data_IF_809156550082
#
_entry.id   IF_809156550082
#
_cell.length_a   1.000
_cell.length_b   1.000
_cell.length_c   1.000
_cell.angle_alpha   90.00
_cell.angle_beta   90.00
_cell.angle_gamma   90.00
#
_symmetry.space_group_name_H-M   'P 1'
#
loop_
_entity.id
_entity.type
_entity.pdbx_description
1 polymer ?
#
# COMPACT_ATOMS: atom_id res chain seq x y z
N UNK A 1 -59.54 -4.89 1.19
CA UNK A 1 -58.18 -5.57 0.64
C UNK A 1 -57.88 -5.74 2.09
N UNK A 2 -57.63 -6.80 1.87
CA UNK A 2 -57.02 -7.22 3.72
C UNK A 2 -55.44 -6.98 3.89
N UNK A 3 -54.80 -6.74 4.44
CA UNK A 3 -53.02 -6.54 4.86
C UNK A 3 -52.36 -7.91 5.30
N UNK A 4 -52.74 -8.76 4.87
CA UNK A 4 -52.33 -10.30 5.78
C UNK A 4 -52.02 -11.07 4.57
N UNK A 5 -51.55 -10.88 4.07
CA UNK A 5 -50.24 -11.59 2.70
C UNK A 5 -48.71 -11.62 2.58
N UNK A 6 -48.29 -11.54 3.20
CA UNK A 6 -46.46 -11.42 3.77
C UNK A 6 -46.14 -12.78 4.17
N UNK A 7 -46.05 -13.61 3.68
CA UNK A 7 -45.80 -15.04 3.39
C UNK A 7 -44.17 -14.85 3.81
N UNK A 8 -43.48 -14.89 5.11
CA UNK A 8 -41.85 -15.45 4.94
C UNK A 8 -41.52 -16.51 4.40
N UNK A 9 -40.62 -16.55 3.11
CA UNK A 9 -39.89 -17.05 2.61
C UNK A 9 -38.59 -17.45 3.31
N UNK A 10 -38.26 -18.44 3.37
CA UNK A 10 -36.96 -19.15 4.10
C UNK A 10 -35.84 -18.74 3.25
N UNK A 11 -34.74 -18.08 4.26
CA UNK A 11 -33.63 -17.63 3.52
C UNK A 11 -32.67 -18.62 2.93
N UNK A 12 -33.05 -20.22 3.00
CA UNK A 12 -32.10 -21.42 3.19
C UNK A 12 -31.78 -21.32 1.81
N UNK A 13 -31.79 -21.20 0.97
CA UNK A 13 -31.81 -21.25 -0.73
C UNK A 13 -31.32 -20.45 -1.92
N UNK A 14 -30.24 -19.10 -1.08
CA UNK A 14 -29.41 -18.78 -2.08
C UNK A 14 -28.47 -19.34 -2.80
N UNK A 15 -28.50 -19.55 -3.62
CA UNK A 15 -27.54 -20.67 -4.82
C UNK A 15 -26.02 -19.68 -4.63
N UNK A 16 -24.81 -20.64 -4.15
CA UNK A 16 -23.54 -19.70 -3.80
C UNK A 16 -23.63 -19.07 -6.26
N UNK A 17 -23.31 -17.66 -5.87
CA UNK A 17 -23.23 -17.20 -6.71
C UNK A 17 -21.25 -17.45 -7.73
N UNK A 18 -21.23 -17.14 -8.61
CA UNK A 18 -19.69 -17.47 -9.06
C UNK A 18 -18.60 -17.12 -7.89
N UNK A 19 -17.70 -17.65 -8.19
CA UNK A 19 -16.98 -17.03 -7.21
C UNK A 19 -16.19 -16.32 -8.13
N UNK A 20 -15.45 -15.25 -7.31
CA UNK A 20 -15.03 -14.07 -7.35
C UNK A 20 -13.52 -14.47 -7.48
N UNK A 21 -12.86 -15.41 -8.44
CA UNK A 21 -11.68 -15.45 -8.65
C UNK A 21 -10.39 -14.62 -8.44
N UNK A 22 -11.06 -13.34 -8.17
CA UNK A 22 -9.64 -12.14 -7.82
C UNK A 22 -9.24 -11.90 -6.25
N UNK A 23 -9.74 -12.73 -5.35
CA UNK A 23 -9.52 -12.26 -4.09
C UNK A 23 -8.73 -13.20 -3.15
N UNK A 24 -8.50 -14.19 -4.10
CA UNK A 24 -7.35 -15.11 -3.48
C UNK A 24 -5.76 -14.88 -3.98
N UNK A 25 -5.02 -14.78 -2.94
CA UNK A 25 -3.28 -14.77 -3.63
C UNK A 25 -3.39 -15.39 -4.52
N UNK A 26 -2.01 -15.43 -5.10
CA UNK A 26 -1.95 -16.37 -6.42
C UNK A 26 -0.99 -17.46 -5.31
N UNK A 27 -2.05 -19.04 -5.61
CA UNK A 27 -1.82 -20.03 -5.19
C UNK A 27 -0.79 -20.40 -5.74
N UNK A 28 0.42 -21.47 -5.11
CA UNK A 28 2.31 -21.82 -5.22
C UNK A 28 1.39 -22.74 -6.22
N UNK A 29 2.31 -22.91 -7.51
CA UNK A 29 2.05 -23.97 -8.28
C UNK A 29 2.07 -25.55 -7.57
N UNK A 30 2.78 -25.86 -6.72
CA UNK A 30 3.27 -26.64 -6.27
C UNK A 30 2.03 -27.72 -4.50
N UNK A 31 1.11 -26.59 -4.27
CA UNK A 31 0.28 -26.70 -3.56
C UNK A 31 -0.74 -28.13 -4.58
N UNK A 32 -1.21 -28.88 -3.26
CA UNK A 32 -1.90 -30.14 -3.72
C UNK A 32 -3.59 -29.14 -3.69
N UNK A 33 -4.52 -30.22 -4.65
CA UNK A 33 -5.87 -29.69 -4.40
C UNK A 33 -6.73 -29.75 -3.33
N UNK A 34 -5.93 -30.46 -2.26
CA UNK A 34 -6.80 -30.40 -1.47
C UNK A 34 -6.33 -29.18 -0.03
N UNK A 35 -5.16 -28.54 -0.31
CA UNK A 35 -4.97 -27.73 0.72
C UNK A 35 -5.75 -26.41 -0.26
N UNK A 36 -5.69 -26.28 -1.59
CA UNK A 36 -6.50 -24.96 -2.45
C UNK A 36 -7.58 -25.03 -1.87
N UNK A 37 -8.01 -26.31 -2.04
CA UNK A 37 -10.05 -26.23 -1.64
C UNK A 37 -9.98 -25.92 -0.30
N UNK A 38 -9.13 -26.29 0.85
CA UNK A 38 -9.09 -25.67 2.20
C UNK A 38 -9.12 -24.13 2.27
N UNK A 39 -8.11 -24.02 1.32
CA UNK A 39 -7.53 -22.17 1.65
C UNK A 39 -8.52 -21.46 1.23
N UNK A 40 -9.82 -22.04 0.01
CA UNK A 40 -10.79 -21.16 -0.85
C UNK A 40 -11.91 -21.38 0.41
N UNK A 41 -12.42 -22.03 0.94
CA UNK A 41 -13.45 -22.22 2.05
C UNK A 41 -12.82 -21.64 3.12
N UNK A 42 -11.67 -21.33 3.48
CA UNK A 42 -11.10 -20.68 4.36
C UNK A 42 -11.31 -19.23 4.49
N UNK A 43 -11.16 -18.65 2.92
CA UNK A 43 -11.08 -17.43 2.80
C UNK A 43 -13.24 -17.07 2.54
N UNK A 44 -13.83 -18.16 2.05
CA UNK A 44 -15.15 -17.71 2.60
C UNK A 44 -15.48 -17.46 3.20
N UNK A 45 -15.05 -18.30 4.50
CA UNK A 45 -15.22 -18.23 6.33
C UNK A 45 -14.83 -16.75 6.62
N UNK A 46 -13.33 -16.55 6.13
CA UNK A 46 -12.95 -15.21 6.76
C UNK A 46 -13.85 -13.72 6.38
N UNK A 47 -14.10 -14.36 4.93
CA UNK A 47 -15.49 -12.57 4.45
C UNK A 47 -16.19 -13.00 5.20
N UNK A 48 -17.12 -13.72 5.59
CA UNK A 48 -18.32 -13.86 6.36
C UNK A 48 -17.89 -13.69 8.07
N UNK A 49 -17.29 -13.88 8.68
CA UNK A 49 -17.00 -13.35 9.97
C UNK A 49 -16.44 -11.70 9.66
N UNK A 50 -16.18 -11.36 8.85
CA UNK A 50 -15.69 -10.15 8.64
C UNK A 50 -16.65 -9.30 8.74
N UNK A 51 -17.92 -9.81 7.49
CA UNK A 51 -19.54 -9.13 7.75
C UNK A 51 -19.58 -7.41 6.96
N UNK A 52 -18.91 -7.43 5.80
CA UNK A 52 -18.62 -6.43 5.18
C UNK A 52 -17.92 -5.44 6.15
N UNK A 53 -16.90 -5.22 7.17
CA UNK A 53 -16.26 -4.40 7.81
C UNK A 53 -16.95 -4.60 9.73
N UNK A 54 -17.89 -5.16 9.36
CA UNK A 54 -18.34 -5.26 10.63
C UNK A 54 -17.96 -5.47 11.54
N UNK A 55 -16.95 -6.45 11.82
CA UNK A 55 -15.54 -7.07 12.54
C UNK A 55 -14.32 -6.86 11.77
N UNK A 56 -13.57 -7.17 12.74
CA UNK A 56 -11.90 -6.81 12.26
C UNK A 56 -11.29 -8.78 12.80
N UNK A 57 -10.66 -9.18 12.12
CA UNK A 57 -10.00 -10.37 12.30
C UNK A 57 -8.33 -9.83 13.06
N UNK A 58 -8.09 -10.32 13.84
CA UNK A 58 -7.13 -9.68 14.55
C UNK A 58 -6.11 -10.58 14.41
N UNK A 59 -6.12 -12.15 14.63
CA UNK A 59 -5.10 -12.70 14.81
C UNK A 59 -5.72 -14.49 14.12
N UNK A 60 -4.80 -15.26 14.32
CA UNK A 60 -5.32 -17.04 14.07
C UNK A 60 -4.56 -17.59 14.79
N UNK A 61 -4.81 -18.34 15.10
CA UNK A 61 -4.46 -19.67 15.56
C UNK A 61 -4.44 -21.39 15.12
N UNK A 62 -3.51 -22.67 14.48
CA UNK A 62 -3.79 -23.79 14.66
C UNK A 62 -4.44 -24.59 15.09
N UNK A 63 -5.35 -25.18 14.84
CA UNK A 63 -6.44 -25.59 15.37
C UNK A 63 -6.41 -27.49 14.93
N UNK A 64 -6.19 -28.50 15.47
CA UNK A 64 -7.04 -29.72 14.99
C UNK A 64 -7.90 -30.01 14.17
N UNK A 65 -8.83 -29.16 14.01
CA UNK A 65 -10.05 -29.03 13.22
C UNK A 65 -10.15 -28.33 12.14
N UNK A 66 -9.05 -27.48 12.21
CA UNK A 66 -8.44 -25.93 11.26
C UNK A 66 -7.75 -25.10 11.38
N UNK A 67 -8.54 -23.51 11.86
CA UNK A 67 -8.72 -22.75 12.12
C UNK A 67 -9.59 -21.97 13.45
N UNK A 68 -8.91 -21.51 14.31
CA UNK A 68 -9.02 -20.40 15.60
C UNK A 68 -9.16 -18.80 14.99
N UNK A 69 -9.90 -17.98 14.89
CA UNK A 69 -10.06 -16.66 14.71
C UNK A 69 -9.96 -15.92 15.61
N UNK A 70 -9.82 -14.78 15.83
CA UNK A 70 -9.70 -13.71 16.84
C UNK A 70 -10.72 -12.98 16.27
N UNK A 71 -12.20 -12.42 16.12
CA UNK A 71 -12.72 -11.88 15.46
C UNK A 71 -13.31 -10.71 16.81
N UNK A 72 -13.31 -9.46 16.52
CA UNK A 72 -13.94 -8.47 16.99
C UNK A 72 -14.96 -7.52 16.40
N UNK A 73 -15.89 -6.47 16.95
CA UNK A 73 -16.19 -5.67 16.13
C UNK A 73 -15.23 -4.02 16.12
N UNK A 74 -15.47 -3.87 15.11
CA UNK A 74 -14.29 -2.85 14.02
C UNK A 74 -13.90 -1.64 15.13
N UNK A 75 -15.05 -1.49 15.84
CA UNK A 75 -14.81 -0.22 16.42
C UNK A 75 -14.43 -0.70 18.33
N UNK A 76 -13.73 -1.79 18.90
CA UNK A 76 -13.30 -2.52 19.38
C UNK A 76 -11.96 -2.58 19.92
N UNK A 77 -11.27 -2.10 18.27
CA UNK A 77 -9.77 -1.89 18.64
C UNK A 77 -9.49 -0.03 19.27
N UNK A 78 -10.00 0.37 18.94
CA UNK A 78 -9.79 1.41 19.62
C UNK A 78 -10.52 1.77 20.94
N UNK A 79 -11.56 0.98 21.34
CA UNK A 79 -11.96 0.95 22.66
C UNK A 79 -10.89 0.28 23.73
N UNK A 80 -10.40 -0.50 23.21
CA UNK A 80 -9.54 -1.59 24.28
C UNK A 80 -8.33 -0.51 24.31
N UNK A 81 -8.35 0.51 24.22
CA UNK A 81 -6.81 1.74 24.52
C UNK A 81 -7.76 2.88 25.08
N UNK A 82 -8.76 3.43 24.34
CA UNK A 82 -9.44 4.45 25.04
C UNK A 82 -9.01 4.65 26.35
N UNK A 83 -9.20 5.78 26.61
CA UNK A 83 -9.30 6.61 28.56
C UNK A 83 -10.86 6.66 28.80
N UNK A 84 -10.91 6.40 29.55
CA UNK A 84 -12.34 6.45 30.34
C UNK A 84 -12.86 7.72 30.28
N UNK A 85 -14.15 8.15 29.52
CA UNK A 85 -14.83 9.72 30.25
C UNK A 85 -14.84 10.03 31.31
N UNK A 86 -14.42 11.30 31.97
CA UNK A 86 -14.52 11.50 33.33
C UNK A 86 -16.19 11.30 34.08
N UNK A 87 -15.21 10.52 34.91
CA UNK A 87 -16.80 10.08 35.69
C UNK A 87 -17.50 8.38 35.03
N UNK A 88 -16.72 7.55 34.03
CA UNK A 88 -16.98 6.96 34.12
C UNK A 88 -16.52 5.53 35.33
N UNK A 89 -16.95 4.21 35.15
CA UNK A 89 -16.41 3.35 35.85
C UNK A 89 -14.84 2.66 35.25
N UNK A 90 -13.96 2.04 36.34
CA UNK A 90 -12.36 1.83 35.87
C UNK A 90 -12.85 0.69 34.74
N UNK A 91 -13.17 0.90 33.49
CA UNK A 91 -12.97 0.46 31.83
C UNK A 91 -11.84 -0.56 32.10
N UNK A 92 -12.10 -1.80 31.84
CA UNK A 92 -11.12 -2.44 31.36
C UNK A 92 -10.12 -2.38 30.14
N UNK A 93 -8.79 -2.25 30.28
CA UNK A 93 -7.96 -1.83 29.30
C UNK A 93 -7.02 -2.83 28.98
N UNK A 94 -6.11 -2.75 27.74
CA UNK A 94 -4.83 -2.34 27.35
C UNK A 94 -3.96 -2.20 26.50
N UNK A 95 -2.72 -2.08 26.90
CA UNK A 95 -1.73 -1.00 26.26
C UNK A 95 -2.38 -0.65 24.57
N UNK A 96 -1.75 0.41 24.40
CA UNK A 96 -1.77 0.86 22.78
C UNK A 96 -0.57 -0.10 22.20
N UNK A 97 0.46 -0.24 23.11
CA UNK A 97 1.76 -1.47 22.51
C UNK A 97 0.96 -2.66 22.46
N UNK A 98 0.34 -2.86 23.06
CA UNK A 98 -0.03 -4.20 22.51
C UNK A 98 -0.81 -4.59 21.62
N UNK A 99 -1.74 -3.49 21.25
CA UNK A 99 -2.46 -4.01 20.60
C UNK A 99 -1.65 -3.72 18.85
N UNK A 100 -1.22 -2.80 18.92
CA UNK A 100 -0.24 -2.21 17.76
C UNK A 100 0.78 -3.36 18.20
N UNK A 101 1.72 -4.31 18.70
CA UNK A 101 1.94 -5.64 18.49
C UNK A 101 1.09 -6.53 18.11
N UNK A 102 0.18 -6.71 18.28
CA UNK A 102 -1.05 -7.70 17.87
C UNK A 102 -1.70 -7.18 16.51
N UNK A 103 -1.40 -6.19 15.77
CA UNK A 103 -2.11 -5.33 14.66
C UNK A 103 -0.66 -5.29 13.48
N UNK A 104 0.64 -5.83 14.06
CA UNK A 104 1.98 -5.68 13.48
C UNK A 104 2.36 -7.24 12.89
N UNK A 105 3.15 -7.16 12.44
CA UNK A 105 4.11 -8.17 11.66
C UNK A 105 2.69 -9.69 10.92
N UNK A 106 3.40 -11.13 11.59
CA UNK A 106 2.71 -11.85 11.64
C UNK A 106 1.12 -12.20 12.51
N UNK A 107 0.15 -12.43 11.68
CA UNK A 107 -0.79 -13.17 13.15
C UNK A 107 -1.32 -14.10 13.60
N UNK A 108 -0.39 -14.89 12.91
CA UNK A 108 -0.40 -16.32 13.29
C UNK A 108 -0.03 -15.95 14.89
N UNK A 109 -0.69 -16.82 15.76
CA UNK A 109 -0.39 -17.22 17.12
C UNK A 109 -0.09 -18.44 17.54
N UNK A 110 0.48 -18.62 18.96
CA UNK A 110 0.51 -20.10 19.04
C UNK A 110 -0.74 -20.45 19.93
N UNK A 111 -1.33 -21.68 20.54
CA UNK A 111 -2.30 -22.11 21.30
C UNK A 111 -2.12 -21.45 22.54
N UNK A 112 -1.06 -20.94 23.12
CA UNK A 112 -0.70 -20.33 24.71
C UNK A 112 -1.19 -19.16 24.23
N UNK A 113 -0.34 -18.48 22.95
CA UNK A 113 -0.52 -16.60 22.96
C UNK A 113 -2.15 -16.40 22.93
N UNK A 114 -2.95 -17.52 22.07
CA UNK A 114 -4.04 -17.04 21.77
C UNK A 114 -5.46 -17.19 23.04
N UNK A 115 -4.54 -18.03 23.95
CA UNK A 115 -5.42 -18.13 25.14
C UNK A 115 -5.22 -17.00 26.14
N UNK A 116 -3.78 -16.61 26.02
CA UNK A 116 -3.57 -15.09 26.57
C UNK A 116 -4.30 -14.12 25.76
N UNK A 117 -3.95 -13.63 24.60
CA UNK A 117 -4.62 -12.96 23.93
C UNK A 117 -6.09 -12.87 24.35
N UNK A 118 -6.38 -13.64 24.14
CA UNK A 118 -8.29 -14.01 24.11
C UNK A 118 -8.75 -13.28 25.68
N UNK A 119 -8.12 -14.05 26.88
CA UNK A 119 -8.06 -13.33 28.24
C UNK A 119 -8.37 -12.22 28.07
N UNK A 120 -7.08 -11.76 28.43
CA UNK A 120 -6.61 -10.04 27.34
C UNK A 120 -7.97 -9.41 27.08
N UNK A 121 -8.30 -9.42 25.77
CA UNK A 121 -9.34 -9.01 25.20
C UNK A 121 -10.98 -9.43 25.54
N UNK A 122 -11.17 -10.46 26.65
CA UNK A 122 -12.09 -10.75 26.87
C UNK A 122 -13.25 -11.41 25.57
N UNK A 123 -12.52 -12.00 25.03
CA UNK A 123 -12.92 -12.42 23.87
C UNK A 123 -12.95 -13.78 23.46
N UNK A 124 -13.56 -14.62 22.43
CA UNK A 124 -13.89 -16.08 22.70
C UNK A 124 -13.76 -16.63 21.23
N UNK A 125 -11.92 -17.01 21.17
CA UNK A 125 -11.75 -17.45 19.38
C UNK A 125 -13.07 -18.49 18.89
N UNK A 126 -12.77 -17.92 17.67
CA UNK A 126 -13.93 -19.02 16.68
C UNK A 126 -13.56 -19.53 16.04
N UNK A 127 -14.20 -21.29 15.97
CA UNK A 127 -13.39 -21.87 15.50
C UNK A 127 -13.93 -22.23 13.71
N UNK A 128 -13.15 -22.21 12.96
CA UNK A 128 -13.72 -22.36 11.52
C UNK A 128 -12.99 -24.01 11.23
N UNK A 129 -13.77 -24.60 11.03
CA UNK A 129 -13.63 -25.49 10.74
C UNK A 129 -13.19 -26.28 9.05
N UNK A 130 -12.12 -26.98 8.89
CA UNK A 130 -11.47 -26.94 7.91
C UNK A 130 -11.96 -28.59 7.21
N UNK A 131 -12.01 -28.83 6.11
CA UNK A 131 -12.03 -30.54 5.81
C UNK A 131 -11.09 -31.01 5.38
N UNK A 132 -9.83 -30.69 5.44
CA UNK A 132 -8.74 -31.31 5.98
C UNK A 132 -8.15 -30.52 6.66
N UNK A 133 -6.75 -31.33 7.71
CA UNK A 133 -6.17 -30.90 8.75
C UNK A 133 -4.93 -30.16 7.58
N UNK A 134 -4.84 -28.60 8.25
CA UNK A 134 -3.79 -27.87 7.76
C UNK A 134 -2.58 -28.97 7.90
N UNK A 135 -1.90 -28.86 6.48
CA UNK A 135 -0.06 -29.28 6.78
C UNK A 135 0.69 -28.69 7.53
N UNK A 136 0.49 -27.44 7.28
CA UNK A 136 1.43 -26.30 8.24
C UNK A 136 2.87 -25.68 7.46
N UNK A 137 2.86 -26.14 5.64
CA UNK A 137 3.92 -25.25 5.35
C UNK A 137 4.01 -24.14 5.39
N UNK A 138 5.10 -23.62 5.02
CA UNK A 138 5.35 -22.26 5.61
C UNK A 138 4.37 -20.84 4.11
N UNK A 139 4.55 -22.17 3.09
CA UNK A 139 3.67 -21.85 2.01
C UNK A 139 2.26 -21.37 2.55
N UNK A 140 1.41 -22.50 2.86
CA UNK A 140 0.41 -22.34 3.67
C UNK A 140 -0.24 -21.27 4.75
N UNK A 141 0.57 -21.45 5.44
CA UNK A 141 1.12 -20.34 6.78
C UNK A 141 1.31 -19.29 6.28
N UNK A 142 2.04 -18.30 5.55
CA UNK A 142 2.12 -17.39 4.81
C UNK A 142 0.86 -16.92 4.02
N UNK A 143 0.10 -17.84 3.67
CA UNK A 143 -1.50 -17.34 2.64
C UNK A 143 -2.01 -17.03 3.68
N UNK A 144 -2.54 -18.12 4.08
CA UNK A 144 -3.02 -17.90 5.73
C UNK A 144 -3.10 -16.57 6.42
N UNK A 145 -2.04 -16.08 6.82
CA UNK A 145 -1.74 -14.94 7.17
C UNK A 145 -1.83 -13.74 6.46
N UNK A 146 -1.80 -13.84 4.95
CA UNK A 146 -2.42 -12.78 3.97
C UNK A 146 -3.91 -12.79 3.89
N UNK A 147 -4.26 -13.97 3.84
CA UNK A 147 -5.60 -13.93 4.00
C UNK A 147 -6.52 -12.95 5.14
N UNK A 148 -5.74 -13.07 6.52
CA UNK A 148 -6.06 -12.84 7.93
C UNK A 148 -5.99 -11.58 7.87
N UNK A 149 -4.81 -11.02 7.41
CA UNK A 149 -4.26 -9.51 7.47
C UNK A 149 -5.37 -8.74 6.44
N UNK A 150 -5.93 -9.19 5.45
CA UNK A 150 -6.77 -8.58 4.39
C UNK A 150 -8.44 -8.18 5.61
N UNK A 151 -8.95 -9.25 6.04
CA UNK A 151 -10.13 -8.77 6.64
C UNK A 151 -9.66 -8.26 8.69
N UNK A 152 -8.47 -7.74 8.50
CA UNK A 152 -8.00 -6.93 9.72
C UNK A 152 -7.49 -5.37 9.10
N UNK A 153 -7.14 -4.57 10.45
CA UNK A 153 -6.62 -3.51 10.57
C UNK A 153 -5.29 -4.04 10.60
N UNK A 154 -3.68 -3.70 9.35
CA UNK A 154 -2.27 -3.81 9.71
C UNK A 154 -1.84 -2.62 10.03
N UNK A 155 -0.99 -2.54 10.88
CA UNK A 155 0.21 -1.42 11.33
C UNK A 155 1.36 -1.80 10.54
N UNK A 156 2.06 -0.89 9.65
CA UNK A 156 3.26 -0.99 9.00
C UNK A 156 4.42 0.17 9.82
N UNK A 157 5.47 -0.09 9.83
CA UNK A 157 6.50 0.94 10.21
C UNK A 157 7.11 1.46 9.67
N UNK A 158 7.57 1.04 8.34
CA UNK A 158 8.24 1.11 7.44
C UNK A 158 7.53 1.12 6.24
N UNK A 159 6.69 1.33 5.61
CA UNK A 159 5.77 1.79 4.54
C UNK A 159 6.00 2.62 3.68
N UNK A 160 6.65 2.16 1.97
CA UNK A 160 6.92 2.89 1.36
C UNK A 160 5.69 3.81 0.30
N UNK A 161 5.35 4.72 0.25
CA UNK A 161 4.12 5.39 -0.20
C UNK A 161 4.59 6.20 -1.23
N UNK A 162 4.02 6.23 -2.61
CA UNK A 162 3.98 7.30 -3.81
C UNK A 162 2.83 8.08 -3.80
N UNK A 163 2.73 9.22 -4.03
CA UNK A 163 1.41 10.13 -4.23
C UNK A 163 1.87 10.89 -5.43
N UNK A 164 0.78 10.79 -5.93
CA UNK A 164 0.40 11.26 -7.65
C UNK A 164 -0.29 12.44 -7.20
N UNK A 165 -0.07 13.83 -8.05
CA UNK A 165 -0.80 14.74 -8.27
C UNK A 165 -1.54 15.33 -8.95
N UNK A 166 -2.76 15.94 -9.86
CA UNK A 166 -2.50 16.73 -10.72
C UNK A 166 -2.73 18.01 -10.54
N UNK A 167 -1.82 18.74 -11.11
CA UNK A 167 -1.78 19.98 -10.91
C UNK A 167 -3.18 21.09 -11.58
N UNK A 168 -3.28 21.31 -11.05
CA UNK A 168 -4.40 22.22 -11.12
C UNK A 168 -5.88 21.74 -11.57
N UNK A 169 -6.30 20.72 -10.73
CA UNK A 169 -7.11 19.72 -10.96
C UNK A 169 -8.72 20.62 -10.96
N UNK A 170 -8.72 21.68 -9.89
CA UNK A 170 -9.52 22.29 -9.10
C UNK A 170 -10.29 23.03 -10.36
N UNK A 171 -8.96 23.42 -11.60
CA UNK A 171 -9.71 24.65 -12.58
C UNK A 171 -9.90 24.26 -13.54
N UNK A 172 -9.99 23.20 -14.00
CA UNK A 172 -10.35 21.59 -14.95
C UNK A 172 -11.77 21.75 -14.53
N UNK A 173 -12.51 21.91 -16.09
CA UNK A 173 -14.00 21.02 -16.38
C UNK A 173 -14.33 19.64 -15.61
N UNK A 174 -15.57 19.60 -15.23
CA UNK A 174 -15.77 18.34 -14.52
C UNK A 174 -15.10 17.02 -16.28
N UNK A 175 -15.43 17.53 -17.27
CA UNK A 175 -15.21 16.84 -18.44
C UNK A 175 -13.29 16.25 -18.67
N UNK A 176 -12.75 17.33 -18.15
CA UNK A 176 -11.05 17.06 -18.25
C UNK A 176 -10.50 16.72 -17.23
N UNK A 177 -11.66 16.57 -15.80
CA UNK A 177 -11.23 15.86 -14.77
C UNK A 177 -11.28 14.32 -14.65
N UNK A 178 -12.19 14.07 -15.33
CA UNK A 178 -12.51 13.01 -15.92
C UNK A 178 -11.44 12.00 -16.69
N UNK A 179 -11.47 13.34 -18.12
CA UNK A 179 -10.13 12.21 -18.83
C UNK A 179 -8.53 12.60 -18.40
N UNK A 180 -8.10 13.73 -17.41
CA UNK A 180 -7.20 13.76 -16.56
C UNK A 180 -6.81 12.57 -15.89
N UNK A 181 -7.70 12.17 -14.90
CA UNK A 181 -8.04 11.08 -14.03
C UNK A 181 -7.36 9.32 -14.32
N UNK A 182 -8.36 9.67 -15.38
CA UNK A 182 -8.24 8.25 -17.00
C UNK A 182 -6.95 8.04 -17.16
N UNK A 183 -6.69 9.18 -18.01
CA UNK A 183 -4.63 8.80 -18.14
C UNK A 183 -4.11 8.93 -17.26
N UNK A 184 -4.10 9.28 -16.00
CA UNK A 184 -3.79 8.97 -14.89
C UNK A 184 -3.47 7.23 -14.14
N UNK A 185 -5.04 7.13 -14.35
CA UNK A 185 -4.89 5.35 -14.14
C UNK A 185 -4.28 4.96 -15.06
N UNK A 186 -4.65 5.27 -16.74
CA UNK A 186 -3.62 3.98 -17.41
C UNK A 186 -2.37 4.33 -17.20
N UNK A 187 -2.05 5.42 -16.85
CA UNK A 187 -0.22 5.22 -17.15
C UNK A 187 -0.08 4.13 -15.70
N UNK A 188 -0.85 4.35 -14.36
CA UNK A 188 -0.72 3.23 -13.36
C UNK A 188 -0.50 1.81 -13.71
N UNK A 189 -1.85 1.75 -15.01
CA UNK A 189 -1.76 0.04 -15.06
C UNK A 189 -0.75 -0.14 -15.82
N UNK A 190 -0.05 0.54 -17.08
CA UNK A 190 0.90 0.72 -17.91
C UNK A 190 2.30 0.18 -17.32
N UNK A 191 2.81 0.94 -16.16
CA UNK A 191 3.66 0.53 -15.19
C UNK A 191 3.94 -0.55 -14.61
N UNK A 192 2.94 -0.60 -14.05
CA UNK A 192 2.40 -2.20 -13.31
C UNK A 192 2.78 -3.59 -14.09
N UNK A 193 1.77 -3.33 -15.43
CA UNK A 193 2.29 -4.17 -16.35
C UNK A 193 3.53 -4.40 -16.85
N UNK A 194 4.30 -3.44 -16.89
CA UNK A 194 6.17 -3.59 -16.92
C UNK A 194 6.83 -3.81 -15.87
N UNK A 195 6.07 -4.03 -14.76
CA UNK A 195 7.05 -4.41 -13.77
C UNK A 195 6.54 -6.07 -13.65
N UNK A 196 5.76 -6.52 -14.09
CA UNK A 196 5.18 -7.52 -14.63
C UNK A 196 5.93 -8.23 -15.46
N UNK A 197 5.89 -7.72 -16.51
CA UNK A 197 7.15 -7.83 -17.92
C UNK A 197 8.34 -8.06 -17.11
N UNK A 198 9.04 -7.35 -16.59
CA UNK A 198 10.44 -7.28 -15.89
C UNK A 198 10.61 -8.57 -14.60
N UNK A 199 9.61 -8.88 -14.46
CA UNK A 199 9.33 -9.76 -13.41
C UNK A 199 9.80 -9.24 -11.99
N UNK A 200 9.69 -7.88 -11.82
CA UNK A 200 9.81 -7.19 -10.31
C UNK A 200 8.39 -7.42 -9.94
N UNK A 201 8.75 -7.79 -8.60
CA UNK A 201 7.76 -8.56 -7.44
C UNK A 201 6.79 -7.05 -7.11
N UNK A 202 5.83 -6.79 -7.27
CA UNK A 202 4.74 -5.35 -6.73
C UNK A 202 3.34 -5.77 -6.58
N UNK A 203 3.00 -5.86 -5.71
CA UNK A 203 1.52 -6.28 -5.32
C UNK A 203 1.24 -4.71 -5.04
N UNK A 204 0.92 -3.53 -5.96
CA UNK A 204 0.70 -2.38 -5.26
C UNK A 204 -1.40 -2.24 -5.34
N UNK A 205 -1.33 -1.26 -4.34
CA UNK A 205 -2.36 -1.29 -3.67
C UNK A 205 -2.39 0.48 -4.29
N UNK A 206 -3.71 0.72 -4.53
CA UNK A 206 -4.27 2.32 -4.74
C UNK A 206 -4.93 2.84 -3.89
N UNK A 207 -5.28 4.69 -3.34
CA UNK A 207 -5.99 4.96 -2.78
C UNK A 207 -6.18 6.33 -3.48
N UNK A 208 -7.50 6.82 -3.96
CA UNK A 208 -7.46 7.70 -4.50
C UNK A 208 -7.85 9.28 -3.42
N UNK A 209 -7.03 10.62 -3.99
CA UNK A 209 -7.65 11.71 -3.31
C UNK A 209 -7.84 12.60 -3.98
N UNK A 210 -8.80 12.13 -4.92
CA UNK A 210 -9.92 13.34 -5.86
C UNK A 210 -9.04 13.74 -6.99
N UNK A 211 -7.85 14.18 -6.42
CA UNK A 211 -7.17 14.86 -7.70
C UNK A 211 -6.03 14.08 -8.07
N UNK A 212 -5.82 12.62 -7.29
CA UNK A 212 -4.69 11.93 -7.35
C UNK A 212 -4.58 10.41 -7.09
N UNK A 213 -3.53 9.77 -6.79
CA UNK A 213 -3.45 8.31 -5.62
C UNK A 213 -2.23 8.47 -5.06
N UNK A 214 -2.48 7.79 -3.96
CA UNK A 214 -1.76 7.68 -2.91
C UNK A 214 -1.26 5.74 -3.16
N UNK A 215 -0.65 5.47 -3.76
CA UNK A 215 0.37 3.94 -4.16
C UNK A 215 1.49 3.42 -3.06
N UNK A 216 0.97 2.30 -2.70
CA UNK A 216 1.91 1.60 -1.61
C UNK A 216 2.13 0.12 -2.54
N UNK A 217 2.96 -0.46 -2.01
CA UNK A 217 3.28 -2.39 -2.26
C UNK A 217 2.79 -2.70 -1.00
N UNK A 218 1.67 -3.80 -0.93
CA UNK A 218 1.09 -4.42 0.05
C UNK A 218 2.34 -5.41 0.60
N UNK A 219 3.38 -6.19 -0.52
CA UNK A 219 4.61 -6.48 0.18
C UNK A 219 5.08 -5.98 1.05
N UNK A 220 5.98 -6.80 1.95
CA UNK A 220 6.62 -6.80 3.20
C UNK A 220 8.38 -6.71 3.04
N UNK A 221 8.66 -7.59 1.82
CA UNK A 221 10.16 -8.02 1.54
C UNK A 221 10.83 -6.71 1.14
N UNK A 222 12.16 -6.92 1.47
CA UNK A 222 12.99 -6.05 1.55
C UNK A 222 13.15 -5.14 0.03
N UNK A 223 12.81 -5.76 -1.22
CA UNK A 223 12.71 -5.08 -2.15
C UNK A 223 11.44 -4.35 -2.65
N UNK A 224 10.74 -4.50 -1.45
CA UNK A 224 9.12 -3.74 -2.10
C UNK A 224 9.04 -2.22 -1.72
N UNK A 225 9.63 -2.07 -0.68
CA UNK A 225 9.67 -0.16 -0.86
C UNK A 225 10.52 0.23 -1.87
N UNK A 226 11.61 -0.31 -2.65
CA UNK A 226 12.44 0.11 -3.80
C UNK A 226 11.34 -0.37 -5.36
N UNK A 227 11.06 -1.65 -5.25
CA UNK A 227 10.34 -1.99 -6.26
C UNK A 227 9.21 -0.65 -6.19
N UNK A 228 8.65 -0.07 -5.17
CA UNK A 228 7.33 1.26 -5.38
C UNK A 228 8.18 2.50 -5.66
N UNK A 229 9.47 2.26 -5.45
CA UNK A 229 10.03 3.66 -5.76
C UNK A 229 10.75 3.61 -7.61
N UNK A 230 10.90 2.84 -7.84
CA UNK A 230 11.15 2.24 -9.60
C UNK A 230 9.71 2.20 -10.17
N UNK A 231 8.67 1.56 -9.54
CA UNK A 231 7.20 1.53 -10.32
C UNK A 231 6.87 3.33 -10.34
N UNK A 232 7.10 4.91 -9.38
CA UNK A 232 6.92 5.84 -8.97
C UNK A 232 7.44 6.23 -10.78
N UNK A 233 8.93 5.56 -10.95
CA UNK A 233 9.72 6.21 -12.42
C UNK A 233 8.84 6.13 -13.54
N UNK A 234 8.29 4.41 -13.50
CA UNK A 234 7.58 4.34 -15.00
C UNK A 234 6.38 4.81 -14.84
N UNK A 235 5.65 5.31 -14.30
CA UNK A 235 4.28 6.20 -14.05
C UNK A 235 4.45 7.39 -14.70
N UNK A 236 5.70 8.08 -13.97
CA UNK A 236 6.03 9.37 -14.67
C UNK A 236 6.50 9.48 -15.75
N UNK A 237 7.07 8.56 -16.41
CA UNK A 237 7.79 8.28 -17.70
C UNK A 237 6.63 7.83 -18.77
N UNK A 238 5.69 7.27 -18.41
CA UNK A 238 4.24 6.86 -19.47
C UNK A 238 3.71 8.29 -19.48
N UNK A 239 3.42 8.68 -18.25
CA UNK A 239 2.79 10.20 -18.61
C UNK A 239 3.72 10.71 -19.17
N UNK A 240 4.77 11.16 -19.46
CA UNK A 240 5.38 12.39 -19.69
C UNK A 240 5.48 12.08 -21.23
N UNK A 241 5.60 10.71 -21.98
CA UNK A 241 5.38 10.42 -23.22
C UNK A 241 4.04 10.26 -23.50
N UNK A 242 3.24 9.92 -23.15
CA UNK A 242 1.68 10.28 -23.37
C UNK A 242 1.37 11.25 -23.69
N UNK A 243 1.78 13.10 -22.56
CA UNK A 243 1.76 14.03 -22.72
C UNK A 243 2.65 14.61 -24.39
N UNK A 244 3.47 14.09 -24.55
CA UNK A 244 4.31 14.75 -25.91
C UNK A 244 3.20 14.05 -26.77
N UNK A 245 2.82 13.29 -26.92
CA UNK A 245 1.94 12.59 -28.01
C UNK A 245 0.63 13.47 -27.87
N UNK A 246 -0.06 14.12 -27.16
CA UNK A 246 -1.03 14.63 -26.79
C UNK A 246 -1.27 15.90 -27.44
N UNK A 247 -2.25 16.45 -28.52
CA UNK A 247 -2.47 17.15 -29.01
C UNK A 247 -3.00 18.40 -27.90
N UNK A 248 -3.65 17.71 -27.44
CA UNK A 248 -4.75 18.63 -26.39
C UNK A 248 -4.02 18.31 -24.87
N UNK A 249 -4.66 19.03 -23.69
CA UNK A 249 -4.56 18.97 -22.09
C UNK A 249 -5.19 17.53 -21.40
N UNK A 250 -5.29 16.79 -22.60
CA UNK A 250 -6.13 15.60 -21.92
C UNK A 250 -5.14 14.78 -21.01
N UNK A 251 -4.23 14.85 -21.11
CA UNK A 251 -2.78 14.28 -20.54
C UNK A 251 -2.66 15.10 -19.02
N UNK A 252 -2.10 14.61 -17.54
CA UNK A 252 -2.01 15.41 -16.82
C UNK A 252 -0.50 15.71 -16.45
N UNK A 253 -0.80 17.36 -16.23
CA UNK A 253 0.55 17.44 -15.73
C UNK A 253 0.87 17.25 -14.25
N UNK A 254 1.68 16.10 -13.88
CA UNK A 254 1.92 15.58 -12.61
C UNK A 254 3.37 16.48 -11.69
N UNK A 255 2.68 16.50 -10.21
CA UNK A 255 3.49 16.42 -9.39
C UNK A 255 4.03 15.12 -8.41
N UNK A 256 4.59 14.68 -7.69
CA UNK A 256 5.08 13.46 -6.96
C UNK A 256 5.69 13.68 -5.75
N UNK A 257 5.15 12.59 -5.20
CA UNK A 257 6.42 12.88 -3.90
C UNK A 257 6.30 11.24 -2.95
N UNK A 258 7.47 11.24 -2.66
CA UNK A 258 8.11 9.38 -1.99
C UNK A 258 8.17 9.89 -1.01
N UNK A 259 7.52 8.68 0.04
CA UNK A 259 8.26 8.67 1.72
C UNK A 259 8.17 7.40 2.09
N UNK A 260 8.48 7.35 3.55
CA UNK A 260 8.57 5.93 3.90
C UNK A 260 8.38 6.07 5.36
N UNK A 261 7.33 5.96 5.84
CA UNK A 261 6.84 5.86 7.21
C UNK A 261 5.72 5.21 7.45
N UNK A 262 5.24 5.22 9.51
CA UNK A 262 4.49 4.84 9.50
C UNK A 262 2.94 4.47 8.78
N UNK A 263 2.34 3.88 8.98
CA UNK A 263 0.87 3.77 8.83
C UNK A 263 -0.18 2.50 8.88
N UNK A 264 -1.53 2.40 9.21
CA UNK A 264 -2.29 1.92 9.07
C UNK A 264 -3.13 1.31 7.30
N UNK A 265 -2.74 0.01 7.46
CA UNK A 265 -3.58 -0.70 6.55
C UNK A 265 -4.92 -0.93 6.34
N UNK A 266 -5.99 -1.26 5.85
CA UNK A 266 -7.33 -1.97 6.26
C UNK A 266 -8.16 -1.81 4.44
N UNK A 267 -9.20 -2.75 4.69
CA UNK A 267 -10.02 -2.57 3.62
C UNK A 267 -11.56 -2.36 3.91
N UNK A 268 -11.79 -1.85 3.31
CA UNK A 268 -13.66 -1.69 3.28
C UNK A 268 -14.09 -2.18 1.90
N UNK A 269 -15.21 -2.83 2.14
CA UNK A 269 -16.71 -3.04 1.56
C UNK A 269 -17.38 -2.17 0.79
N UNK A 270 -17.88 -1.74 -0.36
CA UNK A 270 -18.99 -1.15 -0.63
C UNK A 270 -20.34 -2.09 -0.92
N UNK A 271 -21.01 -1.82 -0.27
CA UNK A 271 -22.80 -2.38 -0.34
C UNK A 271 -22.46 -3.81 -0.67
N UNK A 272 -23.64 -4.01 -1.47
CA UNK A 272 -23.93 -5.33 -1.45
C UNK A 272 -22.98 -6.08 -2.62
N UNK A 273 -22.37 -4.96 -3.73
CA UNK A 273 -21.22 -5.79 -4.21
C UNK A 273 -19.62 -6.05 -3.72
N UNK A 274 -18.94 -6.97 -3.62
CA UNK A 274 -17.74 -7.73 -2.80
C UNK A 274 -16.87 -6.71 -3.23
N UNK A 275 -16.69 -5.06 -3.93
CA UNK A 275 -15.77 -4.49 -4.32
C UNK A 275 -14.83 -3.85 -2.78
N UNK A 276 -14.09 -4.62 -2.69
CA UNK A 276 -12.95 -4.00 -1.69
C UNK A 276 -12.09 -2.91 -1.97
N UNK A 277 -12.33 -2.09 -1.36
CA UNK A 277 -11.26 -0.71 -1.16
C UNK A 277 -10.21 -1.00 -0.38
N UNK A 278 -8.82 -0.78 -1.16
CA UNK A 278 -8.15 -0.80 0.12
C UNK A 278 -7.54 1.11 0.56
N UNK A 279 -7.56 1.20 1.73
CA UNK A 279 -6.98 2.16 2.62
C UNK A 279 -5.83 2.17 3.23
N UNK A 280 -5.28 3.32 3.74
CA UNK A 280 -4.35 4.11 4.07
C UNK A 280 -3.97 4.93 4.63
N UNK A 281 -3.53 5.49 5.66
CA UNK A 281 -3.74 6.51 6.96
C UNK A 281 -2.63 6.48 7.43
N UNK A 282 -2.03 7.62 8.39
CA UNK A 282 -0.80 7.94 8.89
C UNK A 282 0.00 8.81 8.74
N UNK A 283 0.92 8.41 9.29
CA UNK A 283 2.37 9.20 9.39
C UNK A 283 2.39 9.79 7.93
N UNK A 284 2.92 8.34 7.12
CA UNK A 284 3.59 8.91 5.22
C UNK A 284 2.28 9.08 4.73
N UNK A 285 1.28 9.10 4.96
CA UNK A 285 0.24 9.92 4.48
C UNK A 285 -0.11 11.64 4.74
N UNK A 286 0.13 11.92 5.85
CA UNK A 286 0.29 13.29 5.77
C UNK A 286 1.44 13.55 5.99
N UNK A 287 2.30 13.35 6.02
CA UNK A 287 3.95 13.49 5.31
C UNK A 287 3.78 14.12 3.91
N UNK A 288 3.13 13.14 3.08
CA UNK A 288 3.02 13.08 1.54
C UNK A 288 2.07 14.07 1.19
N UNK A 289 0.35 14.34 1.53
CA UNK A 289 0.34 15.28 1.69
C UNK A 289 0.31 16.74 1.71
N UNK A 290 1.39 16.61 2.65
CA UNK A 290 2.09 18.02 3.19
C UNK A 290 2.99 18.54 1.93
N UNK A 291 3.72 17.67 1.83
CA UNK A 291 5.11 17.62 0.77
C UNK A 291 4.35 18.29 -0.62
N UNK A 292 3.48 17.26 -1.06
CA UNK A 292 2.64 17.53 -2.57
C UNK A 292 1.93 18.95 -2.91
N UNK A 293 1.52 20.01 -1.33
CA UNK A 293 1.09 20.96 -1.70
C UNK A 293 2.18 22.01 -2.27
N UNK A 294 3.61 21.39 -1.57
CA UNK A 294 4.79 22.68 -1.98
C UNK A 294 5.29 22.41 -3.65
N UNK A 295 5.12 21.32 -3.55
CA UNK A 295 5.91 20.78 -4.79
C UNK A 295 5.31 21.57 -6.02
N UNK A 296 6.26 21.96 -7.25
CA UNK A 296 6.03 22.78 -8.54
C UNK A 296 5.36 21.76 -9.09
N UNK A 297 4.51 22.01 -10.57
CA UNK A 297 4.45 21.01 -11.51
C UNK A 297 5.73 20.23 -12.27
N UNK A 298 5.91 19.17 -12.01
CA UNK A 298 6.53 18.25 -13.04
C UNK A 298 8.25 17.85 -11.50
N UNK A 299 7.64 18.64 -10.49
CA UNK A 299 8.40 17.91 -9.28
C UNK A 299 8.14 16.76 -8.21
N UNK A 300 9.46 16.10 -8.11
CA UNK A 300 9.21 14.91 -7.64
C UNK A 300 9.83 15.75 -6.21
N UNK A 301 9.68 15.04 -5.18
CA UNK A 301 9.66 15.11 -3.68
C UNK A 301 10.17 13.63 -3.29
N UNK A 302 11.48 13.49 -2.45
CA UNK A 302 11.38 12.59 -1.35
C UNK A 302 11.80 12.76 -0.46
N UNK A 303 10.95 12.26 0.75
CA UNK A 303 11.06 12.88 2.18
C UNK A 303 12.07 12.23 3.08
N UNK A 304 12.73 13.25 3.72
CA UNK A 304 13.80 13.13 4.79
C UNK A 304 12.68 11.86 5.72
N UNK A 305 13.51 10.69 5.84
CA UNK A 305 13.06 9.60 6.55
C UNK A 305 14.07 8.88 6.92
N UNK A 306 13.93 8.04 7.61
CA UNK A 306 14.73 6.77 8.32
C UNK A 306 13.80 5.32 7.69
N UNK A 307 14.46 4.43 7.14
CA UNK A 307 13.63 3.12 7.00
C UNK A 307 14.31 2.34 7.44
N UNK A 308 14.07 0.97 8.04
CA UNK A 308 14.63 -0.08 8.40
C UNK A 308 14.34 -1.26 7.27
N UNK A 309 15.65 -1.85 6.88
CA UNK A 309 15.45 -2.56 6.07
C UNK A 309 15.09 -4.11 6.47
N UNK A 310 13.74 -4.33 6.35
CA UNK A 310 12.83 -5.80 7.29
C UNK A 310 13.49 -7.00 6.33
N UNK A 311 14.68 -7.96 6.26
CA UNK A 311 14.50 -8.53 5.40
C UNK A 311 13.80 -9.79 5.76
N UNK A 312 13.01 -10.03 7.01
CA UNK A 312 12.52 -10.64 7.63
C UNK A 312 11.42 -10.07 8.83
N UNK A 313 10.24 -10.28 8.89
CA UNK A 313 9.36 -10.29 10.07
C UNK A 313 10.17 -10.37 11.56
N UNK A 314 11.04 -10.59 11.75
CA UNK A 314 12.07 -11.00 12.69
C UNK A 314 13.05 -9.92 13.25
N UNK A 315 12.17 -9.17 14.58
CA UNK A 315 13.01 -7.94 14.71
C UNK A 315 14.77 -8.08 15.07
N UNK A 316 15.19 -9.50 15.28
CA UNK A 316 16.57 -10.01 15.32
C UNK A 316 17.09 -9.60 14.25
N UNK A 317 16.69 -9.75 13.23
CA UNK A 317 17.37 -9.82 11.32
C UNK A 317 16.98 -7.96 10.75
N UNK A 318 16.49 -7.28 11.78
CA UNK A 318 16.61 -6.12 11.20
C UNK A 318 18.05 -5.40 10.71
N UNK A 319 17.68 -5.26 9.18
CA UNK A 319 18.47 -4.98 8.18
C UNK A 319 19.19 -3.65 8.66
N UNK A 320 20.32 -3.10 8.14
CA UNK A 320 20.75 -1.34 8.35
C UNK A 320 19.25 -0.81 8.25
N UNK A 321 19.78 0.63 9.22
CA UNK A 321 18.85 2.02 8.74
C UNK A 321 19.44 2.21 8.07
N UNK A 322 18.28 2.98 6.92
CA UNK A 322 18.46 3.55 5.64
C UNK A 322 17.90 4.86 5.98
N UNK A 323 18.87 6.04 6.08
CA UNK A 323 18.36 7.32 5.50
C UNK A 323 17.38 7.71 3.96
N UNK A 324 17.35 8.71 3.80
CA UNK A 324 16.48 8.78 2.35
C UNK A 324 17.50 8.76 1.41
N UNK A 325 18.60 9.46 1.78
CA UNK A 325 19.67 9.50 0.75
C UNK A 325 20.24 8.31 0.03
N UNK A 326 20.56 7.25 1.60
CA UNK A 326 21.32 6.18 0.70
C UNK A 326 20.51 5.32 0.30
N UNK A 327 18.80 5.76 0.56
CA UNK A 327 17.46 4.99 -0.06
C UNK A 327 17.88 4.83 -1.59
N UNK A 328 18.12 5.90 -1.84
CA UNK A 328 17.64 6.62 -3.56
C UNK A 328 19.13 5.94 -4.06
N UNK A 329 20.30 5.95 -3.44
CA UNK A 329 21.40 5.47 -4.41
C UNK A 329 21.55 3.90 -4.12
N UNK A 330 21.00 3.12 -3.17
CA UNK A 330 20.53 1.70 -3.23
C UNK A 330 19.65 1.45 -4.44
N UNK A 331 18.56 2.11 -4.27
CA UNK A 331 17.46 2.59 -5.38
C UNK A 331 18.03 2.15 -6.68
N UNK A 332 18.93 3.47 -7.14
CA UNK A 332 19.72 3.80 -8.34
C UNK A 332 20.04 2.44 -8.79
N UNK A 333 21.37 1.40 -7.80
CA UNK A 333 21.85 0.32 -8.35
C UNK A 333 21.34 -0.57 -8.64
N UNK A 334 19.72 -0.71 -8.23
CA UNK A 334 18.85 -1.68 -8.64
C UNK A 334 18.21 -1.19 -9.91
N UNK A 335 18.16 -0.26 -10.54
CA UNK A 335 17.23 0.41 -11.39
C UNK A 335 17.78 -0.35 -12.44
N UNK A 336 19.31 -1.29 -12.94
CA UNK A 336 19.73 -1.67 -13.85
C UNK A 336 18.29 -2.95 -13.78
N UNK A 337 17.62 -3.61 -13.01
CA UNK A 337 16.55 -4.65 -13.54
C UNK A 337 15.45 -4.15 -14.45
N UNK A 338 15.18 -2.78 -14.86
CA UNK A 338 14.74 -2.03 -15.48
C UNK A 338 15.03 -1.91 -17.02
N UNK A 339 16.70 -2.57 -17.01
CA UNK A 339 16.73 -2.04 -18.78
C UNK A 339 16.15 -3.59 -19.53
N UNK A 340 15.92 -3.00 -21.08
CA UNK A 340 15.46 -3.83 -21.56
C UNK A 340 14.09 -3.69 -21.52
N UNK A 341 13.38 -2.73 -20.80
CA UNK A 341 11.62 -2.47 -20.95
C UNK A 341 11.26 -2.18 -22.07
N UNK A 342 10.60 -2.12 -22.87
CA UNK A 342 9.91 -1.44 -23.78
C UNK A 342 8.75 -0.09 -23.23
N UNK A 343 9.18 0.86 -23.13
CA UNK A 343 8.51 2.51 -22.84
C UNK A 343 7.88 2.70 -24.83
N UNK A 344 7.01 2.64 -25.16
CA UNK A 344 6.08 3.59 -25.82
C UNK A 344 7.04 2.33 -27.34
N UNK A 345 7.52 1.36 -27.43
CA UNK A 345 8.01 1.02 -28.78
C UNK A 345 9.78 1.22 -28.71
N UNK A 346 10.19 1.98 -27.18
CA UNK A 346 11.60 1.53 -27.11
C UNK A 346 12.07 0.97 -26.40
N UNK A 347 13.39 0.50 -26.14
CA UNK A 347 14.13 0.26 -24.83
C UNK A 347 14.55 0.56 -24.44
N UNK A 348 14.85 0.24 -22.60
CA UNK A 348 15.44 1.71 -21.81
C UNK A 348 16.99 0.87 -21.71
N UNK A 349 17.70 1.60 -21.95
CA UNK A 349 19.12 1.57 -22.15
C UNK A 349 20.14 1.89 -21.00
N UNK A 350 19.58 2.57 -19.88
CA UNK A 350 19.68 3.17 -18.81
C UNK A 350 18.99 4.19 -17.99
N UNK A 351 18.92 4.18 -16.58
CA UNK A 351 17.60 5.03 -15.79
C UNK A 351 18.50 5.55 -14.99
N UNK A 352 19.06 6.98 -14.16
CA UNK A 352 19.79 7.33 -13.43
C UNK A 352 18.61 8.30 -12.46
N UNK A 353 18.50 7.82 -11.50
CA UNK A 353 17.89 8.92 -10.21
C UNK A 353 19.12 9.11 -9.46
N UNK A 354 18.87 10.52 -8.87
CA UNK A 354 19.29 11.31 -8.14
C UNK A 354 18.93 12.53 -7.01
N UNK A 355 19.19 12.56 -6.14
CA UNK A 355 18.70 14.03 -5.72
C UNK A 355 19.55 14.70 -6.10
N UNK A 356 19.17 15.98 -6.03
CA UNK A 356 19.92 17.45 -6.98
C UNK A 356 20.15 18.32 -5.49
N UNK A 357 21.07 19.52 -5.91
CA UNK A 357 22.10 19.69 -4.96
C UNK A 357 22.95 20.52 -5.78
N UNK A 358 23.78 20.89 -5.05
CA UNK A 358 24.70 22.01 -5.52
C UNK A 358 25.83 21.54 -6.29
N UNK A 359 26.42 22.03 -7.64
CA UNK A 359 28.04 21.62 -8.17
C UNK A 359 28.82 21.84 -7.22
N UNK A 360 29.82 21.00 -7.01
CA UNK A 360 31.03 21.47 -6.40
C UNK A 360 31.90 21.59 -7.09
N UNK A 361 32.98 21.81 -6.88
CA UNK A 361 34.23 22.12 -7.62
C UNK A 361 34.91 20.79 -8.10
N UNK A 362 34.44 20.07 -7.37
CA UNK A 362 34.81 18.69 -8.27
C UNK A 362 33.95 17.98 -9.48
N UNK A 363 32.91 19.03 -9.81
CA UNK A 363 32.23 18.67 -10.55
C UNK A 363 31.31 17.19 -9.83
N UNK A 364 31.36 17.03 -8.63
CA UNK A 364 30.33 16.52 -8.10
C UNK A 364 29.09 17.33 -7.30
N UNK A 365 27.93 16.66 -7.32
CA UNK A 365 26.71 17.59 -7.08
C UNK A 365 26.81 16.90 -5.38
N UNK A 366 26.29 18.10 -4.56
CA UNK A 366 25.95 17.75 -3.12
C UNK A 366 24.79 17.46 -3.44
N UNK A 367 24.26 17.00 -2.04
CA UNK A 367 22.63 16.74 -2.25
C UNK A 367 22.29 17.73 -0.96
N UNK A 368 20.86 17.92 -1.86
CA UNK A 368 20.51 19.30 -0.72
C UNK A 368 18.99 18.97 -0.07
N UNK A 369 19.26 19.50 1.20
CA UNK A 369 17.56 18.78 1.78
C UNK A 369 17.30 20.35 1.61
N UNK A 370 16.04 20.31 1.36
CA UNK A 370 15.28 21.87 1.23
C UNK A 370 14.20 21.49 3.03
N UNK A 371 14.13 22.73 3.12
CA UNK A 371 12.97 23.16 3.91
C UNK A 371 11.75 23.53 3.43
N UNK A 372 10.49 23.08 3.80
CA UNK A 372 9.33 23.48 3.53
C UNK A 372 8.57 23.44 4.31
N UNK A 373 7.40 24.51 4.87
CA UNK A 373 6.77 25.13 5.31
C UNK A 373 5.33 24.31 5.06
N UNK A 374 4.59 23.89 6.01
CA UNK A 374 3.11 24.26 5.43
C UNK A 374 1.98 24.82 5.38
N UNK A 375 0.81 24.25 5.37
CA UNK A 375 -0.20 25.78 5.60
C UNK A 375 -0.60 26.40 6.97
N UNK A 376 -0.17 25.03 8.05
CA UNK A 376 0.27 25.57 10.08
C UNK A 376 1.26 25.89 10.11
N UNK A 377 2.44 26.26 9.21
CA UNK A 377 3.62 26.98 9.61
C UNK A 377 4.92 25.50 10.11
N UNK A 378 4.52 24.51 10.19
CA UNK A 378 5.21 23.22 10.57
C UNK A 378 6.26 23.11 9.44
N UNK A 379 7.64 23.15 9.68
CA UNK A 379 8.43 22.83 8.46
C UNK A 379 8.81 21.71 8.56
N UNK A 380 9.44 21.27 7.52
CA UNK A 380 9.69 19.85 7.18
C UNK A 380 10.83 19.84 6.28
N UNK A 381 11.88 18.53 6.23
CA UNK A 381 12.82 18.50 5.56
C UNK A 381 12.19 17.75 4.37
N UNK A 382 12.48 17.76 3.40
CA UNK A 382 12.50 16.71 1.65
C UNK A 382 13.88 17.06 1.04
N UNK A 383 14.03 16.05 -0.01
CA UNK A 383 15.14 16.37 -1.23
C UNK A 383 14.06 16.45 -2.41
N UNK A 384 14.38 17.32 -3.31
CA UNK A 384 13.99 17.30 -4.75
C UNK A 384 14.91 16.18 -5.94
N UNK A 385 14.35 15.49 -6.31
CA UNK A 385 14.60 14.48 -7.12
C UNK A 385 14.76 14.69 -8.28
N UNK A 386 15.38 13.75 -9.24
CA UNK A 386 15.24 13.42 -10.55
C UNK A 386 15.57 12.43 -11.33
N UNK A 387 14.97 11.97 -12.26
CA UNK A 387 15.07 10.92 -13.19
C UNK A 387 15.39 11.04 -14.91
N UNK A 388 16.47 10.34 -14.80
CA UNK A 388 16.93 10.59 -16.76
C UNK A 388 16.94 9.14 -17.27
N UNK A 389 15.62 8.83 -18.25
CA UNK A 389 15.34 7.69 -18.70
C UNK A 389 16.30 7.61 -20.06
N UNK A 390 17.04 6.38 -20.27
CA UNK A 390 17.56 6.90 -22.14
C UNK A 390 17.19 5.63 -22.52
N UNK A 391 16.60 5.60 -23.67
CA UNK A 391 16.46 4.85 -24.43
C UNK A 391 17.54 4.71 -25.49
N UNK A 392 17.27 3.62 -26.57
CA UNK A 392 17.93 3.17 -27.59
C UNK A 392 18.21 3.94 -28.34
N UNK A 393 16.82 4.56 -28.74
CA UNK A 393 17.11 5.23 -30.22
C UNK A 393 15.87 6.60 -30.51
N UNK A 394 15.68 6.88 -28.78
CA UNK A 394 14.63 8.15 -29.27
C UNK A 394 15.23 8.96 -28.10
N UNK A 395 14.74 10.18 -27.62
CA UNK A 395 15.26 11.05 -26.97
C UNK A 395 14.88 10.66 -25.47
N UNK A 396 16.08 10.80 -24.29
CA UNK A 396 15.51 10.95 -23.14
C UNK A 396 14.35 11.02 -22.39
N UNK A 397 13.81 10.84 -21.66
CA UNK A 397 12.78 11.11 -20.74
C UNK A 397 13.65 11.65 -19.75
N UNK A 398 13.78 13.21 -19.35
CA UNK A 398 14.19 13.85 -18.13
C UNK A 398 13.12 14.25 -17.31
N UNK A 399 13.11 13.79 -15.89
CA UNK A 399 11.78 13.68 -15.21
C UNK A 399 12.37 14.91 -13.71
N UNK A 400 11.30 15.46 -12.91
CA UNK A 400 11.97 15.55 -12.06
C UNK A 400 12.88 17.70 -12.51
N UNK A 401 12.28 18.47 -11.52
CA UNK A 401 13.00 19.98 -11.76
C UNK A 401 14.43 20.10 -11.42
N UNK A 402 15.10 21.18 -12.02
CA UNK A 402 16.41 21.08 -11.57
C UNK A 402 16.86 22.17 -10.38
N UNK A 403 17.69 21.83 -9.41
CA UNK A 403 17.91 22.61 -8.02
C UNK A 403 18.28 24.58 -8.63
N UNK A 404 18.38 24.49 -10.19
CA UNK A 404 18.68 26.19 -10.43
C UNK A 404 17.21 26.89 -10.63
N UNK A 405 16.14 26.11 -11.04
CA UNK A 405 14.75 26.46 -10.72
C UNK A 405 14.18 26.88 -9.46
N UNK A 406 14.34 25.60 -8.74
CA UNK A 406 14.46 25.96 -7.23
C UNK A 406 14.68 27.12 -6.09
N UNK A 407 15.97 28.08 -6.81
CA UNK A 407 16.97 29.19 -6.62
C UNK A 407 15.80 30.40 -6.99
N UNK A 408 15.16 30.40 -8.17
CA UNK A 408 14.39 31.18 -8.97
C UNK A 408 13.50 32.02 -7.99
N UNK A 409 12.56 31.32 -7.14
CA UNK A 409 11.36 31.48 -6.17
C UNK A 409 11.53 31.50 -4.81
N UNK A 410 13.18 31.26 -4.13
CA UNK A 410 12.93 32.07 -2.66
C UNK A 410 13.74 33.17 -2.95
#
# INVERSE_FOLDING_TARGET
MNPDDYSMADPGAAGAGPLHTGSLPDLPRDMDLRQRSNLVHLEQRLHREWGLGQNCILSWCVHEAGVLLLVVPHYAVAEYTAAPAAGDPPQWRVSERFIMDLISGRRQLTPAQMEKVSRLLRVEPRLVRLRDPLVGSAAETRIIDMMVKRYGISYVENRAVALFDIVGFSLLSPFEQMTQLNSLSYSLNSAYAKMLEGKLGINFARSSTGDGFYIWNRDGDADANTNLYHFMHLVLADNAIARRKARTASVPRLRAAFHVGSCYEFHQAEGLNPTVHDYIVGEVTIELARMIERAMPGQIFVGDFHARSCADEDPLTAGPDLDAIRFVDLAQQDLRRLRGLVLSGERISAIKCYLTGEKLASGKYSVRKLEIADKHGLCRCVYNAKVNIYREQAEPILLGIEDRVLRRDT
#
